data_IF_099466403937
#
_entry.id   IF_099466403937
#
_cell.length_a   1.000
_cell.length_b   1.000
_cell.length_c   1.000
_cell.angle_alpha   90.00
_cell.angle_beta   90.00
_cell.angle_gamma   90.00
#
_symmetry.space_group_name_H-M   'P 1'
#
loop_
_entity.id
_entity.type
_entity.pdbx_description
1 polymer ?
#
# COMPACT_ATOMS: atom_id res chain seq x y z
N UNK A 1 11.75 4.52 -36.59
CA UNK A 1 13.54 4.22 -35.43
C UNK A 1 12.72 3.23 -34.66
N UNK A 2 13.09 2.04 -35.04
CA UNK A 2 12.91 0.73 -33.96
C UNK A 2 13.71 1.02 -33.23
N UNK A 3 13.25 1.06 -31.53
CA UNK A 3 13.77 1.54 -30.31
C UNK A 3 14.61 0.25 -30.09
N UNK A 4 15.63 0.06 -30.39
CA UNK A 4 16.34 -0.95 -30.24
C UNK A 4 16.20 -1.71 -28.39
N UNK A 5 15.28 -2.21 -28.18
CA UNK A 5 15.61 -3.16 -26.69
C UNK A 5 16.63 -2.49 -25.91
N UNK A 6 16.97 -2.23 -24.88
CA UNK A 6 18.13 -2.05 -23.90
C UNK A 6 19.01 -3.51 -23.96
N UNK A 7 20.08 -3.30 -23.82
CA UNK A 7 21.10 -4.30 -23.88
C UNK A 7 20.50 -5.46 -22.01
N UNK A 8 20.35 -6.02 -22.60
CA UNK A 8 20.49 -6.81 -20.79
C UNK A 8 21.44 -6.84 -20.02
N UNK A 9 22.69 -6.79 -20.06
CA UNK A 9 23.70 -6.49 -19.37
C UNK A 9 23.73 -4.91 -19.12
N UNK A 10 23.23 -3.91 -19.79
CA UNK A 10 23.17 -2.58 -19.24
C UNK A 10 22.17 -2.48 -18.22
N UNK A 11 20.79 -2.99 -18.46
CA UNK A 11 20.03 -3.09 -17.22
C UNK A 11 20.14 -4.40 -16.31
N UNK A 12 21.22 -5.26 -16.51
CA UNK A 12 21.27 -6.03 -15.23
C UNK A 12 22.46 -5.20 -14.37
N UNK A 13 23.07 -4.41 -14.99
CA UNK A 13 24.25 -3.25 -14.16
C UNK A 13 23.24 -2.18 -13.92
N UNK A 14 22.35 -1.64 -14.22
CA UNK A 14 21.84 -0.64 -13.66
C UNK A 14 20.85 -0.98 -12.47
N UNK A 15 19.98 -2.17 -12.54
CA UNK A 15 19.36 -2.88 -11.00
C UNK A 15 20.55 -3.12 -10.10
N UNK A 16 21.61 -3.66 -10.38
CA UNK A 16 23.09 -3.67 -9.55
C UNK A 16 23.50 -2.59 -8.32
N UNK A 17 23.19 -1.41 -9.20
CA UNK A 17 23.44 0.27 -8.74
C UNK A 17 22.16 0.16 -8.55
N UNK A 18 21.08 0.38 -8.75
CA UNK A 18 19.82 1.05 -8.25
C UNK A 18 19.56 0.31 -6.67
N UNK A 19 19.96 -1.54 -6.86
CA UNK A 19 19.52 -2.36 -5.11
C UNK A 19 20.46 -1.81 -4.13
N UNK A 20 22.09 -0.70 -4.68
CA UNK A 20 22.32 -0.37 -3.50
C UNK A 20 22.39 0.29 -3.12
N UNK A 21 21.48 1.57 -3.54
CA UNK A 21 21.34 2.81 -3.11
C UNK A 21 20.74 2.79 -2.18
N UNK A 22 21.14 3.75 -1.07
CA UNK A 22 20.04 4.02 0.19
C UNK A 22 18.43 4.22 -0.38
N UNK A 23 17.52 4.15 0.96
CA UNK A 23 16.08 4.38 -0.07
C UNK A 23 15.87 5.66 -0.05
N UNK A 24 16.19 7.06 -0.03
CA UNK A 24 16.44 8.21 -0.35
C UNK A 24 16.81 8.28 -1.49
N UNK A 25 17.56 8.33 -1.73
CA UNK A 25 19.11 8.52 -2.89
C UNK A 25 18.02 7.63 -3.69
N UNK A 26 17.57 6.26 -3.76
CA UNK A 26 16.76 5.67 -4.69
C UNK A 26 15.45 6.54 -5.11
N UNK A 27 14.46 6.93 -4.05
CA UNK A 27 13.26 7.51 -4.20
C UNK A 27 13.47 9.15 -5.16
N UNK A 28 14.68 9.52 -4.89
CA UNK A 28 15.16 10.42 -5.73
C UNK A 28 15.43 10.42 -6.77
N UNK A 29 16.29 9.62 -7.43
CA UNK A 29 16.86 8.30 -8.40
C UNK A 29 15.68 8.11 -9.48
N UNK A 30 14.03 7.99 -8.70
CA UNK A 30 12.79 7.48 -9.42
C UNK A 30 12.30 8.67 -9.60
N UNK A 31 11.91 9.64 -8.48
CA UNK A 31 11.63 10.89 -9.00
C UNK A 31 12.38 12.01 -10.11
N UNK A 32 13.47 11.84 -10.09
CA UNK A 32 14.21 12.51 -11.20
C UNK A 32 13.91 11.61 -12.63
N UNK A 33 13.93 10.28 -12.90
CA UNK A 33 13.06 9.61 -13.48
C UNK A 33 11.66 9.95 -14.65
N UNK A 34 10.75 10.30 -13.22
CA UNK A 34 9.73 10.67 -13.83
C UNK A 34 9.42 12.20 -14.05
N UNK A 35 10.63 13.22 -13.71
CA UNK A 35 10.35 14.77 -14.01
C UNK A 35 10.93 14.50 -15.60
N UNK A 36 11.54 13.49 -16.52
CA UNK A 36 11.89 13.56 -17.89
C UNK A 36 13.38 13.74 -17.73
N UNK A 37 14.08 13.44 -16.45
CA UNK A 37 15.71 13.10 -16.27
C UNK A 37 16.28 11.73 -16.33
N UNK A 38 17.51 11.70 -15.97
CA UNK A 38 17.94 10.39 -15.88
C UNK A 38 19.50 11.24 -14.67
N UNK A 39 19.05 10.05 -13.86
CA UNK A 39 19.83 10.68 -12.51
C UNK A 39 22.07 10.48 -13.10
N UNK A 40 21.98 9.60 -13.87
CA UNK A 40 23.43 9.46 -14.25
C UNK A 40 23.09 9.70 -15.75
N UNK A 41 23.97 10.68 -16.57
CA UNK A 41 24.22 10.89 -17.72
C UNK A 41 24.31 9.86 -18.81
N UNK A 42 25.17 8.68 -18.09
CA UNK A 42 25.99 8.14 -18.80
C UNK A 42 24.67 6.93 -19.01
N UNK A 43 23.73 6.56 -18.14
CA UNK A 43 22.34 5.44 -18.17
C UNK A 43 21.26 5.97 -19.58
N UNK A 44 21.14 5.15 -20.08
CA UNK A 44 19.74 5.67 -21.32
C UNK A 44 18.19 5.59 -20.31
N UNK A 45 17.72 5.94 -20.63
CA UNK A 45 16.52 6.53 -19.96
C UNK A 45 15.40 5.19 -19.97
N UNK A 46 15.47 4.35 -21.26
CA UNK A 46 15.00 2.87 -21.36
C UNK A 46 15.08 2.02 -20.91
N UNK A 47 16.95 1.80 -20.33
CA UNK A 47 17.49 1.06 -19.30
C UNK A 47 17.27 1.11 -18.12
N UNK A 48 16.88 2.40 -17.30
CA UNK A 48 16.85 2.98 -16.08
C UNK A 48 14.74 2.66 -16.04
N UNK A 49 14.47 2.89 -17.47
CA UNK A 49 12.52 2.43 -17.51
C UNK A 49 12.92 0.67 -16.97
N UNK A 50 13.49 -0.01 -17.70
CA UNK A 50 13.65 -1.70 -17.24
C UNK A 50 13.81 -1.73 -16.01
N UNK A 51 15.08 -0.98 -15.99
CA UNK A 51 15.88 -1.56 -14.53
C UNK A 51 14.74 -1.62 -12.78
N UNK A 52 13.76 -0.26 -13.12
CA UNK A 52 12.38 0.11 -12.20
C UNK A 52 11.81 -1.31 -12.28
N UNK A 53 11.35 -1.44 -13.31
CA UNK A 53 10.30 -2.58 -13.41
C UNK A 53 10.42 -3.89 -13.38
N UNK A 54 12.07 -3.86 -13.14
CA UNK A 54 13.19 -5.36 -12.82
C UNK A 54 12.11 -5.96 -11.90
N UNK A 55 11.85 -7.18 -11.45
CA UNK A 55 11.57 -8.16 -11.06
C UNK A 55 12.71 -7.95 -8.96
N UNK A 56 13.24 -7.37 -9.40
CA UNK A 56 14.07 -6.96 -7.80
C UNK A 56 13.68 -5.96 -7.40
N UNK A 57 13.51 -5.08 -8.14
CA UNK A 57 13.19 -3.42 -7.90
C UNK A 57 11.75 -3.03 -7.78
N UNK A 58 10.98 -3.75 -8.96
CA UNK A 58 9.71 -3.24 -8.69
C UNK A 58 8.72 -3.22 -7.53
N UNK A 59 8.68 -3.72 -6.47
CA UNK A 59 8.23 -3.71 -5.31
C UNK A 59 9.06 -2.63 -4.61
N UNK A 60 9.78 -2.33 -4.45
CA UNK A 60 10.62 -0.86 -3.61
C UNK A 60 10.07 0.22 -5.04
N UNK A 61 10.25 -0.01 -6.52
CA UNK A 61 9.97 1.17 -7.07
C UNK A 61 8.33 1.52 -6.98
N UNK A 62 7.30 0.57 -6.89
CA UNK A 62 6.27 0.84 -6.46
C UNK A 62 5.95 1.63 -5.00
N UNK A 63 6.68 1.54 -3.93
CA UNK A 63 7.07 2.45 -2.45
C UNK A 63 7.34 3.86 -2.84
N UNK A 64 8.43 3.97 -4.09
CA UNK A 64 9.24 5.04 -4.22
C UNK A 64 7.56 5.98 -5.15
N UNK A 65 6.72 5.23 -5.97
CA UNK A 65 6.18 5.96 -6.61
C UNK A 65 5.02 6.21 -6.00
N UNK A 66 4.37 5.18 -5.11
CA UNK A 66 3.16 6.02 -3.92
C UNK A 66 3.52 6.59 -3.22
N UNK A 67 5.03 6.84 -2.60
CA UNK A 67 5.89 7.87 -1.94
C UNK A 67 5.41 9.38 -2.64
N UNK A 68 5.86 9.08 -3.33
CA UNK A 68 5.79 10.58 -4.94
C UNK A 68 4.75 11.07 -5.05
N UNK A 69 3.66 9.57 -5.25
CA UNK A 69 2.06 10.40 -5.58
C UNK A 69 1.41 11.61 -4.15
N UNK A 70 1.95 10.97 -2.96
CA UNK A 70 1.56 11.52 -1.48
C UNK A 70 2.48 12.73 -1.49
N UNK A 71 3.63 12.99 -2.00
CA UNK A 71 5.06 14.23 -1.68
C UNK A 71 5.13 14.90 -2.52
N UNK A 72 3.94 15.01 -3.53
CA UNK A 72 3.86 15.86 -5.03
C UNK A 72 4.50 17.46 -4.48
N UNK A 73 3.94 17.64 -3.32
CA UNK A 73 4.53 19.73 -3.46
C UNK A 73 5.87 19.72 -2.56
N UNK A 74 6.40 18.33 -2.10
CA UNK A 74 7.79 18.50 -1.45
C UNK A 74 8.63 18.21 -2.84
N UNK A 75 8.12 17.44 -3.53
CA UNK A 75 8.97 17.55 -5.23
C UNK A 75 8.48 18.22 -5.83
N UNK A 76 7.90 19.02 -6.06
CA UNK A 76 7.70 20.44 -6.48
C UNK A 76 7.09 21.15 -5.87
N UNK A 77 8.56 22.01 -5.53
CA UNK A 77 8.47 23.61 -4.69
C UNK A 77 7.48 24.29 -5.87
N UNK A 78 6.94 25.27 -5.43
CA UNK A 78 6.17 26.74 -6.16
C UNK A 78 7.77 27.35 -6.86
N UNK A 79 8.44 28.10 -7.32
CA UNK A 79 9.23 29.38 -8.02
C UNK A 79 8.50 30.72 -7.22
N UNK A 80 9.48 31.43 -6.76
CA UNK A 80 9.49 32.81 -6.20
C UNK A 80 8.49 33.72 -7.04
N UNK A 81 8.67 33.19 -8.19
CA UNK A 81 7.99 34.45 -9.54
C UNK A 81 6.15 33.13 -10.28
N UNK A 82 6.76 32.05 -9.65
CA UNK A 82 5.35 31.23 -10.39
C UNK A 82 3.81 31.49 -10.33
N UNK A 83 3.27 31.93 -10.88
CA UNK A 83 2.30 31.82 -10.41
C UNK A 83 1.22 30.62 -10.37
N UNK A 84 -0.15 30.77 -9.49
CA UNK A 84 -0.80 29.78 -8.89
C UNK A 84 -0.87 28.64 -10.03
N UNK A 85 -1.63 29.18 -11.34
CA UNK A 85 -1.90 28.64 -12.41
C UNK A 85 -1.04 27.71 -13.30
N UNK A 86 0.51 28.27 -13.19
CA UNK A 86 1.75 27.49 -13.75
C UNK A 86 2.00 26.39 -12.97
N UNK A 87 1.98 26.64 -11.60
CA UNK A 87 2.51 25.52 -10.35
C UNK A 87 1.47 24.42 -10.50
N UNK A 88 0.12 24.89 -10.62
CA UNK A 88 -0.91 23.87 -10.66
C UNK A 88 -0.03 22.68 -12.13
N UNK A 89 -0.52 23.40 -13.44
CA UNK A 89 -0.65 22.76 -14.69
C UNK A 89 0.79 21.99 -14.13
N UNK A 90 2.08 22.40 -14.25
CA UNK A 90 2.81 21.04 -13.77
C UNK A 90 3.21 20.13 -12.86
N UNK A 91 1.99 20.40 -11.38
CA UNK A 91 1.77 19.85 -10.86
C UNK A 91 0.65 18.59 -11.42
N UNK A 92 0.08 18.78 -12.10
CA UNK A 92 -0.60 18.11 -12.86
C UNK A 92 0.04 16.98 -14.04
N UNK A 93 1.07 18.07 -15.09
CA UNK A 93 1.56 16.82 -15.82
C UNK A 93 2.56 16.19 -15.16
N UNK A 94 3.19 16.69 -13.85
CA UNK A 94 3.87 15.71 -12.23
C UNK A 94 3.34 14.41 -12.67
N UNK A 95 1.85 14.24 -11.98
CA UNK A 95 0.68 13.40 -11.87
C UNK A 95 0.44 12.64 -13.17
N UNK A 96 0.49 12.43 -14.19
CA UNK A 96 0.27 12.02 -15.62
C UNK A 96 1.45 11.48 -15.79
N UNK A 97 2.86 11.98 -15.79
CA UNK A 97 4.12 11.44 -16.17
C UNK A 97 3.88 10.28 -15.08
N UNK A 98 3.65 10.24 -13.65
CA UNK A 98 4.16 9.62 -12.30
C UNK A 98 2.52 8.11 -12.64
N UNK A 99 1.93 8.57 -13.04
CA UNK A 99 1.12 7.47 -13.27
C UNK A 99 1.22 6.78 -14.61
N UNK A 100 1.53 7.31 -15.39
CA UNK A 100 2.48 6.22 -17.03
C UNK A 100 3.69 5.66 -16.69
N UNK A 101 4.49 6.40 -15.88
CA UNK A 101 5.72 5.37 -15.29
C UNK A 101 5.43 4.28 -14.33
N UNK A 102 4.30 4.74 -13.35
CA UNK A 102 4.16 3.63 -12.36
C UNK A 102 3.15 2.28 -13.16
N UNK A 103 2.35 2.75 -14.25
CA UNK A 103 1.57 1.13 -14.87
C UNK A 103 2.63 0.28 -15.42
N UNK A 104 4.11 0.33 -15.89
CA UNK A 104 5.04 -1.03 -15.79
C UNK A 104 5.10 -1.76 -14.70
N UNK A 105 5.58 -0.74 -13.71
CA UNK A 105 6.30 -1.61 -12.07
C UNK A 105 4.69 -2.28 -11.69
N UNK A 106 3.64 -1.43 -11.48
CA UNK A 106 2.56 -2.26 -11.68
C UNK A 106 2.11 -3.69 -11.91
N UNK A 107 2.12 -3.41 -13.34
CA UNK A 107 2.26 -4.48 -14.13
C UNK A 107 3.07 -5.71 -13.86
N UNK A 108 3.93 -5.37 -13.07
CA UNK A 108 5.81 -6.48 -12.78
C UNK A 108 5.00 -7.00 -11.32
N UNK A 109 4.85 -6.21 -10.54
CA UNK A 109 4.35 -6.25 -9.65
C UNK A 109 3.35 -7.49 -9.42
N UNK A 110 2.05 -6.79 -10.00
CA UNK A 110 1.43 -8.25 -10.27
C UNK A 110 1.36 -9.45 -11.31
N UNK A 111 2.17 -9.33 -12.05
CA UNK A 111 2.55 -10.74 -12.29
C UNK A 111 3.57 -11.38 -11.24
N UNK A 112 4.21 -10.90 -10.52
CA UNK A 112 5.11 -11.43 -9.47
C UNK A 112 4.41 -12.04 -8.58
N UNK A 113 3.10 -11.23 -8.30
CA UNK A 113 2.10 -11.83 -7.17
C UNK A 113 1.52 -12.96 -8.01
N UNK A 114 0.70 -13.17 -8.85
CA UNK A 114 0.12 -14.02 -9.69
C UNK A 114 1.37 -15.60 -9.70
N UNK A 115 2.71 -15.29 -10.05
CA UNK A 115 3.72 -16.31 -9.59
C UNK A 115 3.93 -16.98 -8.25
N UNK A 116 4.08 -15.67 -7.02
CA UNK A 116 3.28 -15.96 -5.84
C UNK A 116 2.77 -16.88 -5.38
N UNK A 117 1.53 -16.90 -6.00
CA UNK A 117 0.24 -17.07 -5.35
C UNK A 117 0.12 -18.53 -6.22
N UNK A 118 1.20 -18.77 -7.01
CA UNK A 118 1.35 -20.30 -7.80
C UNK A 118 1.89 -21.02 -6.34
N UNK A 119 3.47 -20.56 -6.19
CA UNK A 119 4.03 -21.11 -5.03
C UNK A 119 3.26 -21.50 -4.00
N UNK A 120 2.51 -20.51 -3.49
CA UNK A 120 1.55 -20.58 -2.44
C UNK A 120 0.54 -21.67 -2.20
N UNK A 121 0.26 -22.12 -3.38
CA UNK A 121 -0.97 -22.61 -3.53
C UNK A 121 -0.33 -24.17 -3.59
N UNK A 122 0.73 -24.71 -4.06
CA UNK A 122 1.39 -25.73 -3.48
C UNK A 122 1.87 -25.74 -2.85
N UNK A 123 1.81 -25.35 -1.64
CA UNK A 123 2.33 -25.65 -0.31
C UNK A 123 1.20 -26.58 0.41
N UNK A 124 1.90 -27.50 1.48
CA UNK A 124 1.05 -28.07 1.99
C UNK A 124 0.63 -26.90 3.61
N UNK A 125 -0.35 -27.28 4.55
CA UNK A 125 -0.96 -26.77 5.38
C UNK A 125 -0.01 -26.06 6.41
N UNK A 126 1.36 -27.06 6.68
CA UNK A 126 2.00 -26.28 7.96
C UNK A 126 2.79 -25.54 7.38
N UNK A 127 3.62 -25.88 5.89
CA UNK A 127 4.21 -24.39 4.96
C UNK A 127 3.41 -23.55 4.65
N UNK A 128 2.44 -23.38 4.42
CA UNK A 128 1.67 -22.35 4.15
C UNK A 128 1.21 -21.69 5.27
N UNK A 129 1.08 -22.00 6.41
CA UNK A 129 0.89 -21.44 7.56
C UNK A 129 2.04 -20.43 8.37
N UNK A 130 3.60 -20.95 7.76
CA UNK A 130 4.36 -20.18 8.36
C UNK A 130 4.84 -19.67 7.33
N UNK A 131 4.18 -19.65 6.32
CA UNK A 131 4.62 -18.28 5.36
C UNK A 131 3.76 -17.40 5.95
N UNK A 132 2.57 -17.43 6.35
CA UNK A 132 1.59 -15.93 6.57
C UNK A 132 2.06 -15.55 7.74
N UNK A 133 2.58 -16.58 8.87
CA UNK A 133 2.59 -16.02 10.12
C UNK A 133 4.04 -15.51 9.88
N UNK A 134 5.03 -15.67 9.11
CA UNK A 134 6.20 -14.75 8.77
C UNK A 134 6.03 -13.62 8.57
N UNK A 135 5.08 -13.50 6.99
CA UNK A 135 4.50 -12.36 6.76
C UNK A 135 3.86 -11.71 7.72
N UNK A 136 2.63 -12.11 8.36
CA UNK A 136 2.24 -11.18 9.45
C UNK A 136 3.16 -10.68 10.71
N UNK A 137 4.32 -11.44 11.12
CA UNK A 137 5.34 -10.70 11.64
C UNK A 137 6.15 -10.06 11.32
N UNK A 138 6.64 -9.84 10.15
CA UNK A 138 7.41 -8.71 9.50
C UNK A 138 7.24 -7.44 9.90
N UNK A 139 8.15 -6.81 10.65
CA UNK A 139 8.23 -5.56 11.04
C UNK A 139 7.51 -5.08 9.47
N UNK A 140 6.37 -3.23 9.63
CA UNK A 140 6.59 -2.57 8.23
C UNK A 140 7.82 -2.28 8.52
N UNK A 141 8.35 -2.61 7.32
CA UNK A 141 9.55 -1.92 6.83
C UNK A 141 8.92 -0.14 6.06
N UNK A 142 8.95 0.82 6.81
CA UNK A 142 8.70 1.82 7.01
C UNK A 142 7.32 2.20 6.27
N UNK A 143 7.19 3.47 5.76
CA UNK A 143 5.62 3.67 5.95
C UNK A 143 4.74 2.83 4.88
N UNK A 144 5.28 2.05 4.10
CA UNK A 144 4.78 1.63 3.22
C UNK A 144 4.39 -0.35 3.09
N UNK A 145 4.47 -0.17 4.54
CA UNK A 145 4.22 -1.62 5.07
C UNK A 145 4.41 -3.05 4.74
N UNK A 146 5.11 -4.02 4.38
CA UNK A 146 5.38 -5.34 4.35
C UNK A 146 5.85 -5.47 2.57
N UNK A 147 6.29 -6.47 1.81
CA UNK A 147 6.47 -7.16 1.02
C UNK A 147 4.70 -7.15 -0.43
N UNK A 148 5.21 -6.13 -0.95
CA UNK A 148 3.24 -5.99 -1.62
C UNK A 148 3.21 -6.98 -2.62
N UNK A 149 3.78 -7.47 -2.86
CA UNK A 149 4.19 -8.52 -4.05
C UNK A 149 3.36 -10.17 -3.13
N UNK A 150 4.43 -10.55 -1.45
CA UNK A 150 3.86 -10.92 -1.21
C UNK A 150 2.54 -11.23 -0.28
N UNK A 151 1.82 -9.91 0.04
CA UNK A 151 0.78 -9.52 0.42
C UNK A 151 -0.40 -9.55 -0.96
N UNK A 152 -0.50 -9.33 -2.00
CA UNK A 152 -1.10 -9.54 -3.46
C UNK A 152 -1.32 -11.08 -3.60
N UNK A 153 -0.55 -11.85 -3.37
CA UNK A 153 0.04 -13.47 -3.51
C UNK A 153 -1.13 -13.89 -2.41
N UNK A 154 -1.03 -13.24 -1.18
CA UNK A 154 -2.10 -14.19 -0.05
C UNK A 154 -3.55 -13.76 -0.43
N UNK A 155 -3.63 -12.58 -1.04
CA UNK A 155 -5.22 -12.37 -1.31
C UNK A 155 -5.52 -12.51 -2.39
N UNK A 156 -5.03 -13.58 -3.47
CA UNK A 156 -5.21 -13.67 -5.03
C UNK A 156 -6.83 -14.65 -4.66
N UNK A 157 -7.29 -14.67 -5.55
CA UNK A 157 -8.40 -15.71 -5.49
C UNK A 157 -8.18 -17.21 -5.38
N UNK A 158 -6.65 -17.62 -5.45
CA UNK A 158 -6.17 -19.16 -5.69
C UNK A 158 -5.85 -19.31 -4.23
N UNK A 159 -5.55 -18.55 -3.53
CA UNK A 159 -5.39 -18.78 -1.72
C UNK A 159 -6.06 -18.33 -1.11
N UNK A 160 -6.90 -17.61 -1.55
CA UNK A 160 -7.36 -16.38 -0.42
C UNK A 160 -8.61 -17.28 0.44
N UNK A 161 -9.53 -17.93 -0.08
CA UNK A 161 -9.96 -19.05 0.89
C UNK A 161 -8.88 -19.39 2.53
N UNK A 162 -8.19 -20.21 1.53
CA UNK A 162 -7.44 -20.60 2.49
C UNK A 162 -6.24 -19.47 3.45
N UNK A 163 -6.30 -18.83 2.95
CA UNK A 163 -5.56 -17.74 4.39
C UNK A 163 -6.48 -17.49 5.16
N UNK A 164 -7.89 -17.20 4.71
CA UNK A 164 -9.02 -16.56 5.18
C UNK A 164 -9.33 -17.50 6.31
N UNK A 165 -9.78 -18.76 6.17
CA UNK A 165 -10.06 -19.77 6.95
C UNK A 165 -8.75 -19.96 7.93
N UNK A 166 -7.71 -19.79 7.59
CA UNK A 166 -6.06 -19.67 8.57
C UNK A 166 -6.48 -18.55 9.71
N UNK A 167 -6.80 -17.31 8.97
CA UNK A 167 -6.45 -16.38 9.33
C UNK A 167 -7.64 -16.84 10.90
N UNK A 168 -8.60 -17.07 10.28
CA UNK A 168 -9.77 -17.22 12.01
C UNK A 168 -9.26 -17.97 12.72
N UNK A 169 -8.48 -18.83 12.26
CA UNK A 169 -7.97 -20.20 13.09
C UNK A 169 -6.50 -19.45 14.55
N UNK A 170 -5.63 -18.70 13.39
CA UNK A 170 -4.87 -17.90 13.89
C UNK A 170 -5.59 -16.84 14.72
N UNK A 171 -6.68 -15.85 14.64
CA UNK A 171 -7.12 -15.34 16.09
C UNK A 171 -7.72 -16.00 17.08
N UNK A 172 -8.13 -17.23 16.78
CA UNK A 172 -8.63 -17.97 18.27
C UNK A 172 -7.53 -18.24 18.77
N UNK A 173 -6.42 -18.68 18.58
CA UNK A 173 -5.47 -19.53 19.19
C UNK A 173 -3.89 -18.22 18.71
N UNK A 174 -3.72 -17.36 18.98
CA UNK A 174 -2.29 -16.11 18.16
C UNK A 174 -1.28 -17.10 18.31
N UNK A 175 -0.90 -17.54 19.88
CA UNK A 175 -0.17 -18.22 20.64
C UNK A 175 0.94 -19.26 19.48
N UNK A 176 0.28 -20.08 19.21
CA UNK A 176 0.54 -21.32 18.35
C UNK A 176 1.44 -20.64 17.27
N UNK A 177 1.34 -19.46 16.95
CA UNK A 177 2.02 -19.17 15.32
C UNK A 177 3.07 -18.15 15.95
N UNK A 178 3.33 -17.71 17.29
CA UNK A 178 4.14 -16.49 17.95
C UNK A 178 5.61 -17.37 17.64
N UNK A 179 6.50 -17.41 16.96
CA UNK A 179 8.14 -17.93 17.56
C UNK A 179 8.15 -17.50 18.62
N UNK A 180 8.71 -18.58 19.67
CA UNK A 180 9.50 -18.38 20.82
C UNK A 180 10.40 -17.46 20.56
N UNK A 181 10.50 -16.46 21.62
CA UNK A 181 11.54 -15.84 22.10
C UNK A 181 12.04 -15.64 23.36
N UNK A 182 13.60 -16.66 23.25
CA UNK A 182 14.34 -16.71 24.68
C UNK A 182 14.21 -15.24 25.94
N UNK A 183 13.90 -15.75 27.05
CA UNK A 183 13.78 -14.89 28.00
C UNK A 183 12.91 -13.38 27.29
N UNK A 184 11.76 -14.00 26.90
CA UNK A 184 10.91 -12.94 26.65
C UNK A 184 10.21 -12.83 27.86
N UNK A 185 9.81 -11.68 28.22
CA UNK A 185 8.97 -11.11 29.20
C UNK A 185 7.61 -11.18 29.37
N UNK A 186 6.34 -11.86 29.73
CA UNK A 186 5.37 -11.92 29.90
C UNK A 186 4.71 -10.58 28.97
N UNK A 187 4.47 -9.73 29.29
CA UNK A 187 4.07 -8.20 28.91
C UNK A 187 4.62 -8.38 27.66
N UNK A 188 5.65 -8.57 27.58
CA UNK A 188 6.17 -8.29 25.93
C UNK A 188 5.75 -9.19 24.86
N UNK A 189 5.57 -10.94 25.62
CA UNK A 189 4.69 -11.96 24.71
C UNK A 189 3.36 -11.47 24.03
N UNK A 190 2.44 -11.10 25.54
CA UNK A 190 1.18 -10.45 25.48
C UNK A 190 0.93 -9.16 24.23
N UNK A 191 2.04 -8.16 23.86
CA UNK A 191 1.95 -7.12 23.59
C UNK A 191 2.49 -7.57 21.75
N UNK A 192 2.89 -8.83 21.55
CA UNK A 192 3.24 -9.71 20.16
C UNK A 192 1.62 -9.96 19.72
N UNK A 193 1.26 -11.14 20.66
CA UNK A 193 -0.55 -11.32 20.33
C UNK A 193 -1.05 -10.31 19.86
N UNK A 194 -1.16 -9.27 20.77
CA UNK A 194 -1.76 -8.05 20.77
C UNK A 194 -1.87 -7.80 18.83
N UNK A 195 -0.56 -7.57 18.79
CA UNK A 195 -0.03 -6.74 17.60
C UNK A 195 -0.10 -7.84 16.28
N UNK A 196 0.20 -9.15 16.52
CA UNK A 196 -0.54 -9.94 15.25
C UNK A 196 -2.24 -10.10 15.21
N UNK A 197 -2.82 -9.89 16.83
CA UNK A 197 -4.31 -9.67 16.02
C UNK A 197 -4.84 -8.42 15.43
N UNK A 198 -4.08 -7.76 15.88
CA UNK A 198 -4.65 -5.83 15.12
C UNK A 198 -4.15 -6.19 13.83
N UNK A 199 -3.01 -7.30 13.02
CA UNK A 199 -2.40 -7.00 11.78
C UNK A 199 -3.36 -8.38 10.97
N UNK A 200 -3.96 -9.54 11.66
CA UNK A 200 -4.72 -10.35 11.44
C UNK A 200 -5.86 -9.67 10.85
N UNK A 201 -6.59 -8.89 11.73
CA UNK A 201 -7.76 -8.33 11.68
C UNK A 201 -8.05 -7.37 10.47
N UNK A 202 -6.71 -6.43 10.04
CA UNK A 202 -6.30 -6.02 9.19
C UNK A 202 -6.57 -6.34 7.81
N UNK A 203 -5.52 -7.43 7.81
CA UNK A 203 -5.48 -8.56 6.72
C UNK A 203 -6.83 -9.33 5.96
N UNK A 204 -7.24 -9.33 6.87
CA UNK A 204 -8.87 -10.14 6.94
C UNK A 204 -9.49 -9.66 6.12
N UNK A 205 -9.65 -8.45 6.65
CA UNK A 205 -10.32 -6.82 6.03
C UNK A 205 -10.52 -6.98 3.90
N UNK A 206 -9.03 -6.64 4.31
CA UNK A 206 -8.55 -7.16 2.96
C UNK A 206 -8.70 -8.29 1.94
N UNK A 207 -8.41 -9.76 2.77
CA UNK A 207 -9.14 -10.66 1.86
C UNK A 207 -10.75 -10.83 1.56
N UNK A 208 -11.40 -10.42 3.28
CA UNK A 208 -12.95 -10.57 2.60
C UNK A 208 -13.61 -9.32 1.35
N UNK A 209 -12.57 -8.07 1.29
CA UNK A 209 -12.75 -7.60 0.24
C UNK A 209 -12.36 -8.23 -1.39
N UNK A 210 -11.58 -8.89 -1.40
CA UNK A 210 -10.63 -9.90 -2.16
C UNK A 210 -11.94 -11.02 -2.97
N UNK A 211 -12.31 -12.26 -1.87
CA UNK A 211 -13.61 -12.75 -1.93
C UNK A 211 -14.68 -12.39 -2.66
N UNK A 212 -15.09 -11.36 -1.76
CA UNK A 212 -16.38 -10.71 -2.31
C UNK A 212 -16.38 -9.91 -3.67
N UNK A 213 -15.27 -9.91 -4.28
CA UNK A 213 -15.29 -8.97 -5.67
C UNK A 213 -14.87 -10.36 -6.73
N UNK A 214 -14.67 -11.12 -6.28
CA UNK A 214 -14.32 -12.60 -6.74
C UNK A 214 -15.88 -13.01 -7.24
N UNK A 215 -16.66 -13.11 -6.53
CA UNK A 215 -18.07 -13.21 -6.10
C UNK A 215 -18.98 -12.21 -7.32
N UNK A 216 -18.48 -10.74 -7.19
CA UNK A 216 -19.21 -9.72 -8.05
C UNK A 216 -18.90 -10.04 -9.39
N UNK A 217 -17.76 -10.62 -9.56
CA UNK A 217 -17.51 -11.04 -10.79
C UNK A 217 -18.55 -11.89 -11.52
N UNK A 218 -18.96 -12.81 -10.71
CA UNK A 218 -19.70 -14.12 -11.45
C UNK A 218 -21.17 -13.46 -11.35
N UNK A 219 -21.73 -12.12 -11.31
CA UNK A 219 -22.93 -11.96 -11.22
C UNK A 219 -24.11 -11.71 -9.53
N UNK A 220 -22.62 -12.55 -8.86
CA UNK A 220 -23.32 -13.06 -7.29
C UNK A 220 -23.52 -11.34 -6.37
N UNK A 221 -23.85 -11.37 -5.75
CA UNK A 221 -24.25 -10.16 -4.97
C UNK A 221 -23.34 -10.74 -4.00
N UNK A 222 -22.52 -9.45 -2.85
CA UNK A 222 -21.45 -10.50 -1.89
C UNK A 222 -22.21 -10.98 -0.89
N UNK A 223 -21.26 -12.68 -0.66
CA UNK A 223 -22.20 -13.42 0.06
C UNK A 223 -21.95 -12.89 1.82
N UNK A 224 -20.57 -12.33 1.91
CA UNK A 224 -20.80 -11.87 3.18
C UNK A 224 -21.81 -10.65 3.74
N UNK A 225 -22.25 -10.95 4.78
CA UNK A 225 -23.55 -10.09 5.58
C UNK A 225 -22.56 -9.03 5.73
N UNK A 226 -23.27 -8.13 5.08
CA UNK A 226 -22.78 -6.75 5.87
C UNK A 226 -23.81 -6.53 7.13
N UNK A 227 -23.19 -6.94 8.37
CA UNK A 227 -24.39 -6.75 9.85
C UNK A 227 -23.88 -5.39 9.94
N UNK A 228 -23.18 -4.50 9.66
CA UNK A 228 -23.49 -3.12 10.18
C UNK A 228 -24.65 -2.68 8.99
N UNK A 229 -24.89 -2.65 7.62
CA UNK A 229 -25.26 -2.50 6.79
C UNK A 229 -26.72 -3.15 7.57
N UNK A 230 -27.19 -4.27 7.94
CA UNK A 230 -28.32 -5.58 7.88
C UNK A 230 -28.58 -4.73 9.80
N UNK A 231 -27.63 -4.39 10.59
CA UNK A 231 -27.83 -3.74 11.75
C UNK A 231 -28.57 -2.46 11.66
N UNK A 232 -28.09 -1.51 10.77
CA UNK A 232 -28.90 -0.08 10.22
C UNK A 232 -29.86 -0.02 9.74
N UNK A 233 -30.53 -1.27 8.93
CA UNK A 233 -31.82 -1.54 7.89
C UNK A 233 -32.81 -1.99 9.13
N UNK A 234 -32.74 -3.15 10.28
CA UNK A 234 -32.99 -3.53 11.41
C UNK A 234 -33.36 -2.42 12.14
N UNK A 235 -32.74 -1.18 12.26
CA UNK A 235 -32.59 0.33 13.08
C UNK A 235 -33.81 0.93 12.51
N UNK A 236 -33.75 1.34 11.20
CA UNK A 236 -34.20 2.03 10.33
C UNK A 236 -35.57 1.58 9.84
N UNK A 237 -35.88 0.13 9.64
CA UNK A 237 -37.09 -0.32 9.70
C UNK A 237 -37.68 -0.41 11.36
N UNK A 238 -37.20 -0.23 12.28
CA UNK A 238 -37.75 -0.35 13.64
C UNK A 238 -38.06 1.09 14.04
N UNK A 239 -36.98 1.79 13.86
CA UNK A 239 -37.23 3.41 14.72
C UNK A 239 -36.53 3.82 13.58
N UNK A 240 -37.42 4.44 12.75
CA UNK A 240 -37.19 5.12 11.53
C UNK A 240 -36.24 6.96 11.89
N UNK A 241 -37.21 7.35 13.41
CA UNK A 241 -37.14 8.60 13.31
C UNK A 241 -35.51 8.78 14.58
N UNK A 242 -35.11 8.14 15.00
CA UNK A 242 -34.34 7.74 15.78
C UNK A 242 -33.26 7.29 15.00
N UNK A 243 -32.95 6.47 14.02
CA UNK A 243 -32.35 6.23 13.09
C UNK A 243 -31.86 7.61 12.08
N UNK A 244 -33.04 8.10 11.80
CA UNK A 244 -32.44 9.43 11.10
C UNK A 244 -31.56 10.64 12.05
N UNK A 245 -32.28 10.71 13.13
CA UNK A 245 -31.73 11.69 14.01
C UNK A 245 -29.99 10.81 14.47
N UNK A 246 -30.19 9.87 14.69
CA UNK A 246 -28.64 9.18 14.48
C UNK A 246 -27.84 9.55 13.22
N UNK A 247 -28.30 9.41 12.15
CA UNK A 247 -27.30 9.97 11.30
C UNK A 247 -27.05 10.99 10.84
N UNK A 248 -27.82 12.25 11.29
CA UNK A 248 -27.39 13.36 11.18
C UNK A 248 -26.70 14.13 12.08
N UNK A 249 -26.58 13.63 13.20
CA UNK A 249 -25.53 13.55 14.42
C UNK A 249 -24.48 12.55 14.22
N UNK A 250 -24.40 11.73 13.44
CA UNK A 250 -22.49 11.27 13.02
C UNK A 250 -22.27 12.05 11.87
N UNK A 251 -23.44 12.52 10.53
CA UNK A 251 -22.71 13.57 9.81
C UNK A 251 -22.44 14.74 10.39
N UNK A 252 -22.94 15.11 11.48
CA UNK A 252 -22.79 16.62 12.03
C UNK A 252 -21.41 16.29 12.79
N UNK A 253 -21.08 15.69 13.90
CA UNK A 253 -19.69 15.47 14.26
C UNK A 253 -18.64 14.93 13.42
N UNK A 254 -18.96 14.38 12.24
CA UNK A 254 -17.85 14.45 11.02
C UNK A 254 -17.42 15.36 10.42
N UNK A 255 -18.79 16.48 9.92
CA UNK A 255 -18.33 17.80 9.52
C UNK A 255 -17.46 18.95 10.52
N UNK A 256 -17.61 18.33 12.22
CA UNK A 256 -17.45 19.34 13.19
C UNK A 256 -15.54 18.36 13.05
N UNK A 257 -15.56 17.65 13.06
CA UNK A 257 -14.14 16.95 13.23
C UNK A 257 -13.08 17.25 11.86
N UNK A 258 -13.95 17.20 10.82
CA UNK A 258 -13.15 17.82 9.83
C UNK A 258 -13.06 19.30 9.82
N UNK A 259 -13.98 20.06 10.35
CA UNK A 259 -13.55 21.28 10.35
C UNK A 259 -12.29 21.86 11.27
N UNK A 260 -12.73 21.32 12.65
CA UNK A 260 -11.56 20.96 13.55
C UNK A 260 -10.09 20.81 13.25
N UNK A 261 -10.02 19.89 11.99
CA UNK A 261 -8.03 19.14 11.50
C UNK A 261 -8.17 20.90 10.58
N UNK A 262 -8.92 20.74 10.02
CA UNK A 262 -8.81 22.22 8.81
C UNK A 262 -8.44 23.33 10.07
N UNK A 263 -9.09 23.58 10.92
CA UNK A 263 -8.48 25.23 12.05
C UNK A 263 -7.42 24.93 12.77
N UNK A 264 -7.02 23.35 12.98
CA UNK A 264 -5.26 23.05 13.76
C UNK A 264 -4.55 23.23 12.53
N UNK A 265 -4.36 22.47 11.60
CA UNK A 265 -3.78 22.82 9.85
C UNK A 265 -3.49 23.98 9.50
N UNK A 266 -4.34 25.20 9.86
CA UNK A 266 -4.11 26.59 9.70
C UNK A 266 -3.35 27.04 10.31
N UNK A 267 -3.65 26.84 12.11
CA UNK A 267 -3.16 27.25 12.91
C UNK A 267 -1.39 26.68 13.16
N UNK A 268 -1.49 25.74 12.55
CA UNK A 268 0.09 24.78 12.10
C UNK A 268 0.97 25.72 11.32
N UNK A 269 0.07 25.96 9.79
CA UNK A 269 0.77 26.65 8.77
C UNK A 269 1.19 28.50 9.46
N UNK A 270 -0.13 28.77 10.42
CA UNK A 270 0.36 30.16 10.88
C UNK A 270 1.56 30.40 11.52
N UNK A 271 2.15 29.57 12.61
CA UNK A 271 2.68 29.23 13.50
C UNK A 271 4.06 28.75 12.51
N UNK A 272 4.36 28.17 11.74
CA UNK A 272 5.81 28.19 10.79
C UNK A 272 5.78 28.90 10.08
N UNK A 273 5.14 29.58 9.74
CA UNK A 273 5.16 30.90 8.78
C UNK A 273 5.60 32.62 9.97
N UNK A 274 5.65 32.34 10.98
CA UNK A 274 5.98 33.11 11.95
C UNK A 274 6.97 32.43 12.56
N UNK A 275 7.37 31.57 12.87
CA UNK A 275 8.63 30.73 12.76
C UNK A 275 9.97 30.60 12.26
N UNK A 276 9.78 31.20 10.59
CA UNK A 276 10.49 30.73 9.77
C UNK A 276 10.91 32.50 9.12
N UNK A 277 10.24 33.71 9.91
CA UNK A 277 10.80 35.19 9.72
C UNK A 277 11.52 35.33 11.45
#
# INVERSE_FOLDING_TARGET
MADAQPSAADVSAEIKRLTKQPHQRFFETWTTYVLGGVDNKRVRRDVQAAAFASRELAGRTLLAADRAAREVRTILLRGEDETKRAYQARVNAFRERLKQAREPIVDTVELLAADEAEVLARLDDEAFAKEWAAFLQQPPSGRSGRDTVQSLAFRSLKVAPRTYALSVDMLREPEKYLSEVEGEARKARDARVELLRVRLETEMRFLQYALNYAEARWGRMPTARNDRLHAMRLLAERYPEEFSSLLNAVRADRKRARDEVRRQRRYERRAQARSAT
#
